data_IF_813728205389
#
_entry.id   IF_813728205389
#
_cell.length_a   1.000
_cell.length_b   1.000
_cell.length_c   1.000
_cell.angle_alpha   90.00
_cell.angle_beta   90.00
_cell.angle_gamma   90.00
#
_symmetry.space_group_name_H-M   'P 1'
#
loop_
_entity.id
_entity.type
_entity.pdbx_description
1 polymer ?
#
# COMPACT_ATOMS: atom_id res chain seq x y z
N UNK A 1 7.54 10.05 -4.46
CA UNK A 1 7.80 9.94 -5.63
C UNK A 1 6.29 10.33 -7.11
N UNK A 2 5.94 11.16 -6.14
CA UNK A 2 4.63 11.94 -7.46
C UNK A 2 5.52 12.30 -8.57
N UNK A 3 6.05 13.76 -8.12
CA UNK A 3 6.56 14.75 -9.03
C UNK A 3 7.28 13.80 -10.37
N UNK A 4 6.88 13.71 -11.07
CA UNK A 4 7.52 13.34 -12.79
C UNK A 4 6.62 12.01 -13.20
N UNK A 5 5.54 11.83 -12.31
CA UNK A 5 5.01 10.60 -12.86
C UNK A 5 3.28 10.69 -12.59
N UNK A 6 2.81 12.21 -12.15
CA UNK A 6 1.47 12.22 -12.47
C UNK A 6 0.64 11.75 -13.24
N UNK A 7 1.10 11.57 -14.39
CA UNK A 7 0.35 10.67 -15.82
C UNK A 7 0.21 9.32 -15.03
N UNK A 8 0.98 8.77 -14.73
CA UNK A 8 0.89 7.10 -14.18
C UNK A 8 0.09 6.94 -12.74
N UNK A 9 -0.22 8.10 -11.91
CA UNK A 9 -1.05 8.12 -10.78
C UNK A 9 -2.29 8.45 -11.44
N UNK A 10 -2.52 9.16 -12.71
CA UNK A 10 -4.04 9.34 -13.40
C UNK A 10 -4.81 8.11 -13.83
N UNK A 11 -3.49 7.46 -14.88
CA UNK A 11 -4.07 6.15 -14.95
C UNK A 11 -4.17 5.13 -13.76
N UNK A 12 -3.58 5.10 -13.08
CA UNK A 12 -3.68 4.20 -12.27
C UNK A 12 -5.28 4.34 -11.68
N UNK A 13 -5.88 5.36 -11.16
CA UNK A 13 -6.95 6.11 -10.38
C UNK A 13 -8.04 5.65 -11.67
N UNK A 14 -7.71 6.09 -13.51
CA UNK A 14 -8.54 5.85 -14.32
C UNK A 14 -9.31 4.59 -14.47
N UNK A 15 -7.90 3.36 -14.04
CA UNK A 15 -8.20 2.04 -14.14
C UNK A 15 -8.80 1.71 -12.65
N UNK A 16 -9.44 2.28 -12.43
CA UNK A 16 -10.01 2.22 -11.08
C UNK A 16 -9.26 1.55 -9.37
N UNK A 17 -8.08 1.72 -9.46
CA UNK A 17 -7.46 1.18 -8.67
C UNK A 17 -7.23 2.17 -7.54
N UNK A 18 -6.77 1.66 -6.31
CA UNK A 18 -7.14 2.61 -5.36
C UNK A 18 -5.92 3.29 -4.45
N UNK A 19 -6.01 4.73 -4.34
CA UNK A 19 -4.23 5.01 -3.93
C UNK A 19 -4.09 5.76 -2.18
N UNK A 20 -3.28 5.18 -1.72
CA UNK A 20 -3.55 5.57 -0.53
C UNK A 20 -2.40 6.06 0.18
N UNK A 21 -2.56 6.74 1.27
CA UNK A 21 -1.22 7.61 1.93
C UNK A 21 -0.33 6.91 2.67
N UNK A 22 1.12 7.32 2.61
CA UNK A 22 2.46 6.17 2.86
C UNK A 22 3.26 7.00 3.60
N UNK A 23 2.96 8.28 3.77
CA UNK A 23 3.97 9.45 4.33
C UNK A 23 4.66 9.90 3.04
N UNK A 24 4.73 11.16 3.12
CA UNK A 24 5.39 12.02 2.10
C UNK A 24 6.52 11.78 2.31
N UNK A 25 7.44 11.91 3.53
CA UNK A 25 9.26 11.41 3.70
C UNK A 25 9.89 10.36 3.32
N UNK A 26 8.93 9.25 3.86
CA UNK A 26 8.83 7.61 4.37
C UNK A 26 10.24 7.61 4.80
N UNK A 27 10.82 8.65 5.90
CA UNK A 27 11.55 8.65 6.83
C UNK A 27 11.57 7.29 7.91
N UNK A 28 13.03 6.62 7.51
CA UNK A 28 13.32 5.44 8.55
C UNK A 28 12.81 6.21 10.27
N UNK A 29 12.99 7.31 10.64
CA UNK A 29 12.29 7.69 11.70
C UNK A 29 10.71 8.34 11.83
N UNK A 30 9.66 8.00 10.88
CA UNK A 30 8.63 8.89 10.95
C UNK A 30 7.76 7.80 12.29
N UNK A 31 7.97 6.72 12.54
CA UNK A 31 7.47 6.26 13.83
C UNK A 31 7.64 6.86 15.16
N UNK A 32 8.76 7.64 15.18
CA UNK A 32 9.38 8.36 16.14
C UNK A 32 8.54 9.79 15.92
N UNK A 33 8.14 10.25 15.24
CA UNK A 33 7.58 11.66 14.80
C UNK A 33 6.76 11.85 16.24
N UNK A 34 6.93 13.17 16.39
CA UNK A 34 6.08 13.84 17.53
C UNK A 34 4.55 14.28 16.98
N UNK A 35 3.33 14.35 17.18
CA UNK A 35 1.95 14.01 16.15
C UNK A 35 1.83 15.38 15.39
N UNK A 36 2.38 16.21 15.74
CA UNK A 36 2.56 17.81 14.87
C UNK A 36 3.33 17.38 13.22
N UNK A 37 4.14 17.11 13.96
CA UNK A 37 5.52 16.71 12.43
C UNK A 37 4.86 15.29 11.51
N UNK A 38 4.04 15.00 12.03
CA UNK A 38 3.49 13.34 11.76
C UNK A 38 2.02 13.56 10.47
N UNK A 39 1.22 14.54 11.70
CA UNK A 39 0.18 14.78 11.02
C UNK A 39 0.78 15.94 9.96
N UNK A 40 1.80 16.61 9.71
CA UNK A 40 2.13 17.54 8.68
C UNK A 40 2.76 16.24 7.56
N UNK A 41 3.73 15.64 7.79
CA UNK A 41 4.07 14.34 6.95
C UNK A 41 2.43 14.41 6.01
N UNK A 42 2.25 13.81 6.87
CA UNK A 42 0.51 12.59 5.89
C UNK A 42 0.22 13.92 5.12
N UNK A 43 -0.03 15.33 6.14
CA UNK A 43 -0.84 16.18 5.05
C UNK A 43 -0.08 16.95 3.74
N UNK A 44 1.27 16.68 3.79
CA UNK A 44 1.55 17.30 2.92
C UNK A 44 1.64 15.96 2.01
N UNK A 45 1.85 14.74 2.26
CA UNK A 45 1.41 13.69 0.67
C UNK A 45 0.17 13.83 0.21
N UNK A 46 -0.73 13.95 1.00
CA UNK A 46 -2.44 13.65 1.04
C UNK A 46 -2.60 15.17 -0.17
N UNK A 47 -2.25 16.22 0.01
CA UNK A 47 -2.22 17.40 -0.93
C UNK A 47 -1.78 16.94 -1.93
N UNK A 48 -0.42 16.26 -2.32
CA UNK A 48 0.63 16.09 -3.54
C UNK A 48 -0.79 15.37 -3.91
N UNK A 49 -1.28 14.07 -3.55
CA UNK A 49 -2.24 13.10 -3.92
C UNK A 49 -3.43 13.73 -4.55
N UNK A 50 -4.02 14.46 -4.12
CA UNK A 50 -5.34 14.86 -4.18
C UNK A 50 -5.32 16.00 -5.25
N UNK A 51 -4.17 16.54 -5.47
CA UNK A 51 -3.79 17.90 -6.13
C UNK A 51 -3.56 16.68 -7.65
N UNK A 52 -3.22 15.75 -7.79
CA UNK A 52 -2.60 14.94 -9.19
C UNK A 52 -4.13 14.01 -9.42
N UNK A 53 -4.81 13.38 -8.36
CA UNK A 53 -5.72 12.50 -8.91
C UNK A 53 -7.06 13.32 -8.49
N UNK A 54 -7.26 14.48 -8.21
CA UNK A 54 -8.49 14.81 -7.88
C UNK A 54 -9.40 14.11 -7.24
N UNK A 55 -9.25 13.62 -6.18
CA UNK A 55 -10.03 12.36 -5.27
C UNK A 55 -9.63 12.69 -3.94
N UNK A 56 -10.49 12.63 -3.25
CA UNK A 56 -10.01 12.55 -1.58
C UNK A 56 -9.22 11.11 -1.26
N UNK A 57 -8.28 11.08 -0.29
CA UNK A 57 -7.19 10.26 0.27
C UNK A 57 -7.59 9.79 1.26
N UNK A 58 -8.31 8.96 1.76
CA UNK A 58 -8.90 8.26 2.60
C UNK A 58 -8.87 7.22 3.22
N UNK A 59 -6.88 6.69 2.82
CA UNK A 59 -6.86 5.13 2.75
C UNK A 59 -5.57 5.77 3.24
N UNK A 60 -4.51 4.66 4.64
CA UNK A 60 -3.00 4.73 4.73
C UNK A 60 -2.81 3.75 5.16
N UNK A 61 -0.93 3.78 5.16
CA UNK A 61 -0.54 2.45 5.03
C UNK A 61 0.83 2.94 5.78
N UNK A 62 0.99 2.46 7.07
CA UNK A 62 1.86 2.82 7.53
C UNK A 62 3.47 2.35 7.36
N UNK A 63 4.43 3.33 6.93
CA UNK A 63 5.54 2.84 6.57
C UNK A 63 6.61 2.14 7.50
N UNK A 64 6.76 0.91 7.24
CA UNK A 64 7.37 -0.53 7.68
C UNK A 64 6.69 -1.19 8.30
N UNK A 65 5.41 -0.39 8.19
CA UNK A 65 4.18 -1.63 9.11
C UNK A 65 3.82 -1.45 11.05
N UNK A 66 4.82 -0.64 11.04
CA UNK A 66 4.73 0.36 12.38
C UNK A 66 3.62 0.61 12.95
N UNK A 67 3.15 0.15 13.58
CA UNK A 67 1.94 1.25 14.43
C UNK A 67 2.27 1.83 15.94
N UNK A 68 1.64 3.01 16.71
CA UNK A 68 2.11 3.59 17.58
C UNK A 68 0.84 4.01 18.21
N UNK A 69 0.51 4.45 19.51
CA UNK A 69 -0.41 5.42 19.62
C UNK A 69 -0.18 6.65 19.23
N UNK A 70 0.83 7.06 19.00
CA UNK A 70 1.02 8.37 18.23
C UNK A 70 0.59 8.19 16.66
N UNK A 71 1.08 7.56 16.02
CA UNK A 71 0.17 7.26 14.28
C UNK A 71 -1.13 6.97 14.69
N UNK A 72 -1.68 5.92 15.80
CA UNK A 72 -3.29 5.78 15.88
C UNK A 72 -3.46 6.88 16.47
N UNK A 73 -3.32 8.24 16.77
CA UNK A 73 -4.00 9.48 16.98
C UNK A 73 -3.91 9.85 15.86
N UNK A 74 -2.94 10.55 15.26
CA UNK A 74 -2.18 11.25 13.65
C UNK A 74 -3.67 10.35 12.53
N UNK A 75 -4.00 9.27 12.41
CA UNK A 75 -4.50 8.50 11.42
C UNK A 75 -5.83 8.49 11.96
N UNK A 76 -6.51 8.75 13.03
CA UNK A 76 -7.54 8.91 13.43
C UNK A 76 -8.30 10.39 13.33
N UNK A 77 -7.03 11.44 13.96
CA UNK A 77 -7.65 12.92 13.26
C UNK A 77 -7.51 13.29 12.06
N UNK A 78 -6.78 12.69 10.70
CA UNK A 78 -6.94 12.67 9.97
C UNK A 78 -7.86 12.24 9.12
N UNK A 79 -8.80 11.67 9.64
CA UNK A 79 -10.07 10.34 9.07
C UNK A 79 -9.53 9.33 8.10
N UNK A 80 -8.30 9.50 8.08
CA UNK A 80 -7.80 7.43 7.29
C UNK A 80 -8.38 6.23 7.79
N UNK A 81 -8.43 5.41 7.35
CA UNK A 81 -8.53 4.30 7.25
C UNK A 81 -7.59 3.82 7.33
N UNK A 82 -6.69 2.89 8.34
CA UNK A 82 -5.21 2.53 8.14
C UNK A 82 -5.34 0.75 7.40
N UNK A 83 -4.95 0.77 6.05
CA UNK A 83 -4.47 -0.85 5.77
C UNK A 83 -3.59 -1.55 5.71
N UNK A 84 -3.41 -2.02 6.41
CA UNK A 84 -2.16 -3.35 6.94
C UNK A 84 -2.01 -4.43 5.83
N UNK A 85 -1.53 -5.98 6.29
CA UNK A 85 -1.46 -7.35 5.05
C UNK A 85 -1.19 -8.09 5.88
N UNK A 86 -2.02 -9.36 5.78
CA UNK A 86 -1.95 -10.27 6.10
C UNK A 86 -0.71 -11.46 5.40
N UNK A 87 -0.30 -10.84 4.54
CA UNK A 87 0.75 -12.08 3.30
C UNK A 87 2.07 -11.20 3.12
N UNK A 88 3.03 -10.80 3.94
CA UNK A 88 4.04 -9.93 3.52
C UNK A 88 4.82 -10.90 3.00
N UNK A 89 5.05 -10.88 1.73
CA UNK A 89 5.78 -11.48 0.47
C UNK A 89 7.38 -11.48 0.86
N UNK A 90 8.19 -11.06 1.52
CA UNK A 90 9.32 -10.77 1.74
C UNK A 90 10.22 -10.35 0.16
N UNK A 91 9.52 -9.73 -0.95
CA UNK A 91 9.87 -9.26 -2.43
C UNK A 91 11.32 -8.62 -2.23
N UNK A 92 11.47 -7.61 -1.53
CA UNK A 92 12.22 -6.86 -1.21
C UNK A 92 13.24 -7.36 -1.06
N UNK A 93 13.76 -8.42 -0.30
CA UNK A 93 14.69 -9.37 0.09
C UNK A 93 15.40 -10.30 -1.16
N UNK A 94 14.91 -10.16 -2.16
CA UNK A 94 15.62 -10.99 -3.24
C UNK A 94 14.93 -11.83 -3.07
N UNK A 95 14.71 -12.51 -2.90
CA UNK A 95 13.48 -13.73 -2.64
C UNK A 95 12.94 -14.15 -4.49
N UNK A 96 13.70 -15.52 -4.47
CA UNK A 96 13.54 -16.07 -6.08
C UNK A 96 11.82 -16.17 -6.24
N UNK A 97 11.40 -16.06 -7.10
CA UNK A 97 9.31 -15.62 -7.42
C UNK A 97 9.33 -17.30 -6.65
N UNK A 98 9.53 -18.23 -7.00
CA UNK A 98 8.76 -19.51 -6.87
C UNK A 98 9.01 -19.44 -5.29
N UNK A 99 9.96 -18.96 -4.38
CA UNK A 99 9.54 -18.80 -3.14
C UNK A 99 8.55 -17.70 -2.17
N UNK A 100 8.22 -16.97 -3.27
CA UNK A 100 7.54 -15.69 -3.05
C UNK A 100 6.08 -16.58 -3.30
N UNK A 101 5.80 -17.02 -4.33
CA UNK A 101 4.82 -17.46 -4.80
C UNK A 101 4.13 -18.73 -3.74
N UNK A 102 5.09 -19.78 -3.33
CA UNK A 102 5.04 -20.85 -2.49
C UNK A 102 4.86 -20.16 -1.23
N UNK A 103 5.03 -18.69 -0.44
CA UNK A 103 4.82 -18.24 0.74
C UNK A 103 3.40 -17.75 1.15
N UNK A 104 3.10 -17.06 -0.32
CA UNK A 104 1.23 -16.92 -0.81
C UNK A 104 0.64 -18.11 -0.39
N UNK A 105 0.98 -18.66 -1.56
CA UNK A 105 -0.21 -20.37 -1.32
C UNK A 105 -0.33 -20.69 0.04
N UNK A 106 0.86 -20.69 1.00
CA UNK A 106 0.70 -21.48 2.46
C UNK A 106 -0.38 -20.35 3.51
N UNK A 107 -0.48 -19.07 2.73
CA UNK A 107 -0.86 -18.34 3.62
C UNK A 107 -2.11 -17.43 2.75
N UNK A 108 -2.66 -18.00 1.96
CA UNK A 108 -3.64 -17.67 1.34
C UNK A 108 -5.26 -17.59 1.75
N UNK A 109 -6.07 -17.19 1.92
CA UNK A 109 -7.44 -17.23 2.74
C UNK A 109 -8.19 -15.97 2.11
N UNK A 110 -9.47 -16.36 2.35
CA UNK A 110 -10.79 -14.78 1.62
C UNK A 110 -10.05 -13.80 2.40
N UNK A 111 -10.01 -12.62 2.18
CA UNK A 111 -9.84 -11.95 2.68
C UNK A 111 -8.35 -11.30 2.59
N UNK A 112 -7.31 -12.06 2.03
CA UNK A 112 -6.18 -11.44 2.31
C UNK A 112 -5.19 -10.72 1.14
N UNK A 113 -4.49 -9.81 1.89
CA UNK A 113 -3.92 -8.68 1.82
C UNK A 113 -2.35 -9.21 1.66
N UNK A 114 -2.51 -8.97 0.12
CA UNK A 114 -0.63 -9.47 -0.51
C UNK A 114 0.03 -7.81 -0.42
N UNK A 115 0.98 -7.96 0.50
CA UNK A 115 1.99 -6.75 0.43
C UNK A 115 3.37 -7.19 -0.91
N UNK A 116 3.30 -5.99 -1.62
CA UNK A 116 4.43 -5.76 -2.92
C UNK A 116 5.30 -4.90 -3.34
N UNK A 117 5.76 -4.60 -3.68
CA UNK A 117 6.78 -3.35 -4.15
C UNK A 117 7.39 -3.35 -5.21
N UNK A 118 6.54 -2.34 -5.52
CA UNK A 118 6.89 -1.65 -7.45
C UNK A 118 8.26 -1.58 -7.44
N UNK A 119 9.43 -1.41 -6.97
CA UNK A 119 10.71 -0.63 -6.95
C UNK A 119 11.23 -1.83 -7.44
N UNK A 120 11.05 -3.51 -7.28
CA UNK A 120 12.01 -4.23 -7.44
C UNK A 120 12.28 -4.53 -9.02
N UNK A 121 13.43 -5.04 -9.20
CA UNK A 121 13.58 -5.56 -11.01
C UNK A 121 12.18 -6.74 -10.96
N UNK A 122 11.13 -6.98 -12.06
CA UNK A 122 10.37 -8.05 -12.80
C UNK A 122 9.41 -7.84 -11.94
N UNK A 123 9.17 -6.98 -11.23
CA UNK A 123 7.91 -6.63 -10.21
C UNK A 123 6.40 -6.78 -10.46
N UNK A 124 6.32 -6.55 -12.67
CA UNK A 124 5.26 -6.85 -13.70
C UNK A 124 5.07 -8.21 -13.05
N UNK A 125 6.43 -8.58 -13.39
CA UNK A 125 6.20 -10.53 -14.19
C UNK A 125 5.92 -10.95 -12.73
N UNK A 126 6.27 -10.47 -11.78
CA UNK A 126 6.16 -11.42 -9.95
C UNK A 126 4.68 -11.06 -9.80
N UNK A 127 4.14 -9.78 -9.80
CA UNK A 127 2.60 -9.46 -10.16
C UNK A 127 1.66 -10.14 -11.02
N UNK A 128 2.39 -10.56 -12.19
CA UNK A 128 1.43 -11.60 -13.08
C UNK A 128 1.00 -12.98 -12.64
N UNK A 129 2.39 -13.29 -11.89
CA UNK A 129 2.42 -15.06 -12.00
C UNK A 129 1.57 -14.75 -10.33
N UNK A 130 1.64 -13.58 -9.81
CA UNK A 130 0.90 -13.93 -8.54
C UNK A 130 -0.84 -14.02 -9.00
N UNK A 131 -1.10 -13.01 -9.86
CA UNK A 131 -2.68 -13.44 -10.48
C UNK A 131 -3.19 -14.49 -11.14
N UNK A 132 -1.97 -15.15 -11.57
CA UNK A 132 -2.26 -16.37 -12.13
C UNK A 132 -2.71 -18.02 -10.91
N UNK A 133 -1.80 -17.74 -10.48
CA UNK A 133 -1.67 -18.58 -9.30
C UNK A 133 -2.86 -18.08 -8.20
N UNK A 134 -3.46 -17.00 -7.86
CA UNK A 134 -4.75 -16.48 -7.31
C UNK A 134 -5.98 -17.03 -7.93
N UNK A 135 -6.12 -16.85 -9.57
CA UNK A 135 -7.04 -17.34 -10.39
C UNK A 135 -6.95 -19.19 -10.17
N UNK A 136 -5.73 -19.72 -10.42
CA UNK A 136 -5.89 -21.17 -10.35
C UNK A 136 -6.37 -21.47 -8.75
N UNK A 137 -5.93 -20.92 -7.84
CA UNK A 137 -6.97 -21.19 -6.58
C UNK A 137 -8.52 -20.78 -6.58
N UNK A 138 -8.68 -20.29 -7.18
CA UNK A 138 -10.25 -19.82 -7.54
C UNK A 138 -10.35 -18.27 -6.48
N UNK A 139 -9.53 -17.77 -6.42
CA UNK A 139 -9.60 -16.40 -5.65
C UNK A 139 -9.82 -15.12 -6.83
N UNK A 140 -10.36 -14.45 -6.39
CA UNK A 140 -10.88 -13.32 -7.00
C UNK A 140 -10.06 -12.16 -6.32
N UNK A 141 -9.53 -11.01 -7.41
CA UNK A 141 -8.80 -9.36 -6.23
C UNK A 141 -9.97 -8.71 -6.56
N UNK A 142 -9.86 -7.99 -5.59
CA UNK A 142 -11.39 -6.76 -5.32
C UNK A 142 -10.55 -6.04 -4.41
N UNK A 143 -10.69 -4.73 -4.81
CA UNK A 143 -10.45 -3.52 -4.09
C UNK A 143 -10.59 -3.83 -2.65
N UNK A 144 -9.79 -2.98 -1.60
CA UNK A 144 -9.84 -3.11 -0.52
C UNK A 144 -11.11 -2.23 0.66
N UNK A 145 -11.38 -1.51 -0.36
CA UNK A 145 -12.46 -0.73 0.39
C UNK A 145 -13.69 -2.10 -0.27
N UNK A 146 -13.93 -2.95 -0.77
CA UNK A 146 -15.39 -4.16 -0.82
C UNK A 146 -14.70 -4.67 0.32
N UNK A 147 -14.18 -5.13 1.02
CA UNK A 147 -13.39 -6.15 2.20
C UNK A 147 -13.63 -5.24 3.59
N UNK A 148 -13.77 -3.79 3.53
CA UNK A 148 -13.97 -3.15 4.52
C UNK A 148 -15.36 -2.43 5.01
N UNK A 149 -16.02 -2.76 3.69
CA UNK A 149 -17.71 -2.68 4.31
C UNK A 149 -18.40 -3.39 5.26
#
# INVERSE_FOLDING_TARGET
>A
KIKGNEALLKSIVTEGHLIGNHSYSHSGLFPLYGLSKMKKDLQTCQCELERVTSQPITLFRPPFGVTNPTIAKAVRQLGYTSIGWSIRTLDTQQSAPDKILARIRKRLEPGAIILLHDRMPDSDQLVKQILDLLKEQGYTVVRPDKLLA
#
